data_IF_996234278458
#
_entry.id   IF_996234278458
#
_cell.length_a   1.000
_cell.length_b   1.000
_cell.length_c   1.000
_cell.angle_alpha   90.00
_cell.angle_beta   90.00
_cell.angle_gamma   90.00
#
_symmetry.space_group_name_H-M   'P 1'
#
loop_
_entity.id
_entity.type
_entity.pdbx_description
1 polymer ?
#
# COMPACT_ATOMS: atom_id res chain seq x y z
N UNK A 1 5.54 -0.10 15.74
CA UNK A 1 3.77 -1.32 15.12
C UNK A 1 2.65 -0.55 15.79
N UNK A 2 1.41 -0.29 14.96
CA UNK A 2 0.39 0.21 15.95
C UNK A 2 -0.75 -0.85 16.29
N UNK A 3 -0.54 -2.04 16.17
CA UNK A 3 -1.62 -3.32 16.32
C UNK A 3 -1.47 -3.56 17.68
N UNK A 4 -0.37 -3.15 18.84
CA UNK A 4 -0.42 -3.60 20.02
C UNK A 4 -1.17 -2.33 20.88
N UNK A 5 -1.52 -1.27 19.92
CA UNK A 5 -2.65 -0.08 20.55
C UNK A 5 -3.53 -0.63 20.28
N UNK A 6 -4.10 -1.37 18.98
CA UNK A 6 -5.52 -1.32 18.68
C UNK A 6 -6.86 -2.29 19.69
N UNK A 7 -7.76 -1.59 19.65
CA UNK A 7 -8.63 -3.17 20.66
C UNK A 7 -8.81 -4.10 19.74
N UNK A 8 -9.24 -5.48 20.08
CA UNK A 8 -9.16 -6.98 19.85
C UNK A 8 -10.12 -6.74 18.21
N UNK A 9 -11.72 -5.90 18.54
CA UNK A 9 -12.49 -5.73 17.43
C UNK A 9 -11.11 -4.84 15.85
N UNK A 10 -10.59 -4.00 16.02
CA UNK A 10 -9.88 -3.58 15.13
C UNK A 10 -8.58 -4.26 14.54
N UNK A 11 -8.06 -5.15 15.42
CA UNK A 11 -6.80 -5.81 15.62
C UNK A 11 -6.90 -7.03 14.41
N UNK A 12 -8.30 -7.52 15.05
CA UNK A 12 -9.00 -8.95 13.78
C UNK A 12 -9.26 -8.25 12.36
N UNK A 13 -9.37 -6.64 12.04
CA UNK A 13 -9.68 -6.17 11.23
C UNK A 13 -8.30 -5.97 9.77
N UNK A 14 -7.26 -6.47 10.75
CA UNK A 14 -5.97 -5.89 10.02
C UNK A 14 -5.40 -7.27 8.99
N UNK A 15 -5.16 -6.78 7.90
CA UNK A 15 -5.01 -7.77 6.99
C UNK A 15 -3.09 -7.73 6.70
N UNK A 16 -2.58 -8.66 6.64
CA UNK A 16 -0.96 -8.35 5.81
C UNK A 16 -0.62 -7.40 4.87
N UNK A 17 0.40 -6.33 4.95
CA UNK A 17 0.78 -5.84 3.97
C UNK A 17 1.03 -6.36 2.53
N UNK A 18 0.44 -6.39 1.74
CA UNK A 18 1.05 -6.33 0.47
C UNK A 18 2.47 -6.08 0.04
N UNK A 19 3.04 -5.43 0.46
CA UNK A 19 4.25 -4.82 0.07
C UNK A 19 4.51 -3.51 1.08
N UNK A 20 5.83 -3.48 1.13
CA UNK A 20 6.72 -2.33 1.82
C UNK A 20 6.20 -0.97 1.22
N UNK A 21 6.40 0.29 2.14
CA UNK A 21 6.24 1.32 1.54
C UNK A 21 7.12 1.75 0.28
N UNK A 22 8.18 1.32 0.15
CA UNK A 22 8.77 1.37 -1.67
C UNK A 22 7.87 0.90 -2.55
N UNK A 23 7.73 -0.46 -2.23
CA UNK A 23 7.22 -1.49 -3.10
C UNK A 23 5.64 -0.56 -3.71
N UNK A 24 5.09 -0.09 -2.82
CA UNK A 24 4.04 -0.01 -2.83
C UNK A 24 4.18 1.65 -3.62
N UNK A 25 5.02 2.47 -3.44
CA UNK A 25 5.25 3.89 -3.97
C UNK A 25 5.60 3.57 -5.67
N UNK A 26 6.51 2.64 -5.79
CA UNK A 26 6.86 2.59 -6.98
C UNK A 26 5.36 1.66 -7.61
N UNK A 27 4.67 0.88 -7.52
CA UNK A 27 3.30 0.76 -7.79
C UNK A 27 2.43 2.06 -8.41
N UNK A 28 2.40 2.62 -7.36
CA UNK A 28 1.49 4.12 -7.66
C UNK A 28 2.43 4.82 -8.83
N UNK A 29 3.91 5.02 -8.86
CA UNK A 29 4.69 5.48 -9.61
C UNK A 29 4.18 4.87 -11.29
N UNK A 30 3.95 3.47 -11.57
CA UNK A 30 3.85 3.11 -12.64
C UNK A 30 2.08 3.01 -13.01
N UNK A 31 1.70 2.94 -12.15
CA UNK A 31 -0.06 3.35 -12.74
C UNK A 31 -0.19 4.69 -13.08
N UNK A 32 0.73 5.86 -12.18
CA UNK A 32 0.51 6.89 -12.98
C UNK A 32 1.22 7.19 -14.46
N UNK A 33 2.47 6.69 -14.24
CA UNK A 33 3.46 6.92 -15.42
C UNK A 33 3.27 6.27 -16.61
N UNK A 34 2.60 5.28 -16.26
CA UNK A 34 2.79 4.58 -17.65
C UNK A 34 1.38 4.55 -18.61
N UNK A 35 0.63 5.91 -18.47
CA UNK A 35 -0.44 6.50 -19.26
C UNK A 35 -0.23 7.33 -19.76
N UNK A 36 0.68 8.04 -18.87
CA UNK A 36 1.65 9.36 -19.83
C UNK A 36 2.96 9.06 -20.87
N UNK A 37 3.66 7.66 -20.37
CA UNK A 37 4.53 7.02 -21.42
C UNK A 37 3.57 6.51 -23.04
N UNK A 38 2.37 5.75 -22.69
CA UNK A 38 1.70 5.56 -23.58
C UNK A 38 1.04 6.45 -24.33
N UNK A 39 0.75 7.82 -23.91
CA UNK A 39 0.00 8.71 -24.57
C UNK A 39 1.08 9.92 -25.65
N UNK A 40 2.55 9.41 -25.63
CA UNK A 40 3.69 10.26 -25.84
C UNK A 40 3.96 9.29 -27.42
#
# INVERSE_FOLDING_TARGET
>A
LYAPRLSARYRALLKEPLDDALGGAVQMAARLFARTEAAR
#
